data_IF_143785846397
#
_entry.id   IF_143785846397
#
_cell.length_a   1.000
_cell.length_b   1.000
_cell.length_c   1.000
_cell.angle_alpha   90.00
_cell.angle_beta   90.00
_cell.angle_gamma   90.00
#
_symmetry.space_group_name_H-M   'P 1'
#
loop_
_entity.id
_entity.type
_entity.pdbx_description
1 polymer ?
#
# COMPACT_ATOMS: atom_id res chain seq x y z
N UNK A 1 -18.05 -10.84 -4.07
CA UNK A 1 -16.28 -10.64 -3.90
C UNK A 1 -15.93 -9.86 -1.98
N UNK A 2 -15.33 -11.14 -1.67
CA UNK A 2 -15.08 -10.82 -0.56
C UNK A 2 -14.26 -9.99 -0.19
N UNK A 3 -13.83 -8.65 -1.04
CA UNK A 3 -13.13 -7.25 -0.85
C UNK A 3 -14.51 -6.48 -0.59
N UNK A 4 -15.22 -6.25 -1.44
CA UNK A 4 -16.44 -5.52 -1.67
C UNK A 4 -17.29 -5.50 -0.09
N UNK A 5 -17.30 -6.54 0.57
CA UNK A 5 -18.06 -6.81 1.43
C UNK A 5 -17.30 -6.42 2.42
N UNK A 6 -15.82 -6.01 2.79
CA UNK A 6 -15.05 -5.51 3.95
C UNK A 6 -14.37 -6.72 4.87
N UNK A 7 -14.85 -7.80 4.27
CA UNK A 7 -14.54 -9.51 5.05
C UNK A 7 -13.15 -9.58 5.71
N UNK A 8 -12.20 -8.68 4.82
CA UNK A 8 -10.66 -8.42 5.24
C UNK A 8 -10.99 -7.93 6.74
N UNK A 9 -11.45 -7.27 7.15
CA UNK A 9 -11.59 -6.59 8.54
C UNK A 9 -11.39 -7.22 9.82
N UNK A 10 -12.26 -8.17 9.82
CA UNK A 10 -12.16 -9.59 10.77
C UNK A 10 -11.55 -10.89 10.66
N UNK A 11 -11.15 -10.96 9.81
CA UNK A 11 -9.80 -11.90 9.01
C UNK A 11 -8.87 -11.87 10.04
N UNK A 12 -8.41 -12.81 10.35
CA UNK A 12 -6.97 -13.37 11.34
C UNK A 12 -6.36 -13.51 9.79
N UNK A 13 -4.53 -12.83 10.55
CA UNK A 13 -3.51 -13.39 9.18
C UNK A 13 -3.68 -14.54 8.74
N UNK A 14 -3.82 -15.55 9.35
CA UNK A 14 -3.78 -17.45 8.99
C UNK A 14 -4.89 -17.47 7.25
N UNK A 15 -5.78 -16.26 7.70
CA UNK A 15 -6.95 -16.42 6.92
C UNK A 15 -6.78 -15.54 5.81
N UNK A 16 -5.41 -14.95 5.29
CA UNK A 16 -5.21 -13.90 4.58
C UNK A 16 -4.02 -14.68 3.61
N UNK A 17 -4.61 -14.80 2.55
CA UNK A 17 -3.66 -15.55 0.79
C UNK A 17 -3.01 -14.25 0.77
N UNK A 18 -1.79 -14.25 0.38
CA UNK A 18 -0.82 -13.67 -0.90
C UNK A 18 -0.23 -14.71 -1.85
N UNK A 19 -1.24 -15.10 -2.39
CA UNK A 19 -1.10 -15.92 -4.04
C UNK A 19 -0.66 -14.93 -4.84
N UNK A 20 -0.52 -15.53 -6.44
CA UNK A 20 0.05 -14.49 -7.19
C UNK A 20 -1.59 -14.12 -7.86
N UNK A 21 -2.52 -14.62 -7.05
CA UNK A 21 -4.44 -14.22 -7.90
C UNK A 21 -4.71 -12.54 -7.47
N UNK A 22 -4.84 -11.61 -8.22
CA UNK A 22 -4.90 -10.24 -8.24
C UNK A 22 -6.14 -10.03 -6.67
N UNK A 23 -7.60 -10.86 -6.73
CA UNK A 23 -8.14 -10.32 -5.34
C UNK A 23 -6.86 -10.70 -3.61
N UNK A 24 -6.59 -11.65 -4.01
CA UNK A 24 -5.90 -12.14 -2.68
C UNK A 24 -4.80 -11.05 -2.17
N UNK A 25 -3.90 -10.63 -3.44
CA UNK A 25 -3.17 -9.29 -3.14
C UNK A 25 -3.98 -8.01 -2.29
N UNK A 26 -5.24 -7.91 -3.34
CA UNK A 26 -5.98 -6.97 -3.00
C UNK A 26 -6.47 -6.95 -1.31
N UNK A 27 -7.11 -8.17 -1.48
CA UNK A 27 -7.59 -8.37 0.05
C UNK A 27 -6.32 -8.24 1.46
N UNK A 28 -4.98 -8.55 1.25
CA UNK A 28 -3.91 -8.80 1.80
C UNK A 28 -3.44 -7.28 2.08
N UNK A 29 -3.02 -6.74 0.76
CA UNK A 29 -3.04 -5.20 0.98
C UNK A 29 -3.84 -4.37 2.12
N UNK A 30 -5.48 -4.51 1.57
CA UNK A 30 -5.87 -4.08 2.47
C UNK A 30 -6.20 -4.02 3.84
N UNK A 31 -6.00 -5.71 3.92
CA UNK A 31 -6.26 -5.98 5.37
C UNK A 31 -5.10 -5.74 6.31
N UNK A 32 -3.78 -5.55 5.74
CA UNK A 32 -2.50 -5.00 6.35
C UNK A 32 -2.59 -3.35 6.73
N UNK A 33 -3.24 -2.87 5.58
CA UNK A 33 -3.53 -1.50 6.09
C UNK A 33 -4.84 -0.98 7.18
N UNK A 34 -5.80 -1.77 7.41
CA UNK A 34 -6.68 -1.88 8.12
C UNK A 34 -6.22 -2.04 9.41
N UNK A 35 -5.90 -3.03 9.82
CA UNK A 35 -4.85 -3.41 10.71
C UNK A 35 -3.83 -3.02 11.91
N UNK A 36 -3.23 -1.77 11.16
CA UNK A 36 -2.31 -0.87 11.16
C UNK A 36 -2.24 0.82 11.49
N UNK A 37 -1.99 0.91 12.43
CA UNK A 37 -2.25 2.64 12.64
C UNK A 37 -1.22 3.94 12.12
N UNK A 38 -0.12 2.95 11.24
CA UNK A 38 1.06 3.79 10.43
C UNK A 38 1.70 2.91 9.50
N UNK A 39 2.23 3.93 8.02
CA UNK A 39 3.05 3.10 7.15
C UNK A 39 3.79 2.43 7.91
N UNK A 40 5.01 2.38 8.88
CA UNK A 40 6.15 1.07 8.78
C UNK A 40 5.22 0.21 9.04
N UNK A 41 4.06 -0.29 10.03
CA UNK A 41 3.86 -1.43 10.26
C UNK A 41 2.74 -2.19 9.48
N UNK A 42 2.29 -0.93 8.76
CA UNK A 42 1.53 -1.21 7.37
C UNK A 42 2.47 -2.26 6.06
N UNK A 43 3.52 -1.54 6.00
CA UNK A 43 4.45 -1.97 5.23
C UNK A 43 5.11 -4.05 5.86
N UNK A 44 5.54 -3.44 6.77
CA UNK A 44 6.09 -4.76 7.51
C UNK A 44 4.85 -5.95 7.48
N UNK A 45 3.78 -5.39 7.98
CA UNK A 45 2.45 -6.94 8.16
C UNK A 45 2.55 -7.32 6.81
N UNK A 46 2.45 -6.32 5.63
CA UNK A 46 2.53 -7.03 4.08
C UNK A 46 3.05 -7.66 3.96
N UNK A 47 4.98 -7.52 3.82
CA UNK A 47 5.56 -8.17 3.63
C UNK A 47 5.96 -9.49 4.26
N UNK A 48 5.51 -9.37 5.26
CA UNK A 48 6.01 -10.74 6.33
C UNK A 48 4.88 -11.87 6.45
N UNK A 49 3.83 -11.31 5.13
CA UNK A 49 2.48 -12.45 4.76
C UNK A 49 3.35 -13.60 3.86
N UNK A 50 4.24 -13.71 3.52
CA UNK A 50 5.35 -14.84 3.01
C UNK A 50 4.42 -14.82 1.51
N UNK A 51 5.02 -15.77 0.37
CA UNK A 51 4.48 -16.07 -0.81
C UNK A 51 4.60 -14.82 -1.59
N UNK A 52 3.88 -14.10 -2.38
CA UNK A 52 4.14 -13.12 -2.96
C UNK A 52 4.00 -11.58 -2.50
N UNK A 53 5.05 -11.30 -1.66
CA UNK A 53 5.39 -10.40 -0.75
C UNK A 53 5.76 -9.55 -1.11
N UNK A 54 6.29 -8.74 -2.20
CA UNK A 54 6.74 -8.42 -3.23
C UNK A 54 5.43 -7.52 -3.95
N UNK A 55 4.38 -8.21 -4.48
CA UNK A 55 3.15 -7.65 -4.94
C UNK A 55 2.32 -6.79 -3.66
N UNK A 56 2.03 -7.66 -2.43
CA UNK A 56 1.59 -7.34 -1.51
C UNK A 56 1.92 -6.02 -0.75
N UNK A 57 3.15 -6.00 -0.78
CA UNK A 57 3.38 -5.09 0.04
C UNK A 57 3.84 -3.71 -1.14
N UNK A 58 3.78 -3.52 -2.06
CA UNK A 58 3.43 -2.70 -2.95
C UNK A 58 2.54 -1.80 -2.90
N UNK A 59 1.42 -3.13 -3.37
CA UNK A 59 0.15 -2.84 -3.36
C UNK A 59 -0.14 -1.89 -1.94
N UNK A 60 -0.03 -2.48 -0.56
CA UNK A 60 -0.11 -2.30 0.97
C UNK A 60 0.71 -0.50 0.65
N UNK A 61 1.76 -0.34 -0.03
CA UNK A 61 2.55 0.86 0.13
C UNK A 61 1.55 2.12 -0.82
N UNK A 62 1.23 1.63 -1.28
CA UNK A 62 0.45 2.90 -2.09
C UNK A 62 -0.74 3.32 -1.32
N UNK A 63 -1.35 2.00 -0.92
CA UNK A 63 -2.75 2.78 -0.01
C UNK A 63 -2.32 3.44 1.26
N UNK A 64 -1.46 2.73 1.99
CA UNK A 64 -0.75 3.74 3.14
C UNK A 64 0.35 4.38 3.39
N UNK A 65 0.97 4.75 1.67
CA UNK A 65 1.27 6.10 1.28
C UNK A 65 0.62 7.25 1.31
N UNK A 66 -0.77 6.80 0.01
CA UNK A 66 -1.71 8.02 0.11
C UNK A 66 -2.48 7.94 1.62
N UNK A 67 -2.72 7.25 2.42
CA UNK A 67 -3.15 7.41 3.86
C UNK A 67 -2.48 8.31 4.90
N UNK A 68 -1.44 7.94 4.76
CA UNK A 68 -0.34 8.72 6.04
C UNK A 68 0.55 9.59 5.24
N UNK A 69 0.40 10.18 3.93
CA UNK A 69 1.30 10.87 3.32
C UNK A 69 2.88 10.35 3.38
N UNK A 70 3.54 11.19 2.49
CA UNK A 70 4.64 10.74 2.15
C UNK A 70 5.72 10.99 3.74
N UNK A 71 5.65 12.07 4.45
CA UNK A 71 5.86 12.26 5.90
C UNK A 71 5.53 11.33 6.87
N UNK A 72 4.63 10.29 6.59
CA UNK A 72 4.78 8.87 7.05
C UNK A 72 5.55 8.13 7.06
N UNK A 73 6.17 8.07 6.04
CA UNK A 73 7.38 7.11 5.55
C UNK A 73 8.70 6.87 6.50
N UNK A 74 8.98 6.14 7.08
CA UNK A 74 10.11 6.03 7.81
C UNK A 74 11.50 6.57 7.34
N UNK A 75 12.31 7.94 7.70
CA UNK A 75 13.50 8.55 6.59
C UNK A 75 14.45 7.71 6.40
N UNK A 76 14.78 6.55 7.35
CA UNK A 76 15.82 5.45 6.96
C UNK A 76 15.27 5.03 5.81
N UNK A 77 13.84 4.75 5.41
CA UNK A 77 13.83 3.95 4.54
C UNK A 77 13.28 4.80 3.36
N UNK A 78 13.16 6.28 3.06
CA UNK A 78 13.48 6.99 1.86
C UNK A 78 15.07 7.28 1.67
N UNK A 79 15.71 7.26 2.25
CA UNK A 79 16.98 7.56 2.35
C UNK A 79 17.64 5.83 1.70
N UNK A 80 17.24 4.71 2.06
CA UNK A 80 17.43 3.83 1.31
C UNK A 80 17.21 3.35 0.13
N UNK A 81 16.35 3.82 -0.43
CA UNK A 81 15.21 3.73 -1.94
C UNK A 81 15.97 4.38 -2.69
N UNK A 82 16.68 3.48 -3.61
CA UNK A 82 17.20 3.66 -4.95
C UNK A 82 16.37 4.62 -5.96
N UNK A 83 16.93 5.50 -6.50
CA UNK A 83 16.12 6.94 -7.30
C UNK A 83 14.77 7.76 -6.08
N UNK A 84 15.34 7.58 -4.96
CA UNK A 84 14.20 8.36 -4.22
C UNK A 84 14.21 9.44 -5.03
N UNK A 85 14.86 10.54 -5.08
CA UNK A 85 14.97 11.92 -5.47
C UNK A 85 13.71 11.77 -6.92
N UNK A 86 13.88 11.12 -7.79
CA UNK A 86 13.57 10.71 -9.41
C UNK A 86 11.62 10.36 -9.07
N UNK A 87 11.64 9.52 -7.54
CA UNK A 87 10.17 8.86 -7.94
C UNK A 87 9.19 10.09 -7.24
N UNK A 88 10.30 10.85 -6.30
CA UNK A 88 9.02 11.83 -5.80
C UNK A 88 9.29 13.08 -6.71
N UNK A 89 10.16 13.17 -7.77
CA UNK A 89 9.63 14.02 -8.85
C UNK A 89 8.64 13.61 -9.34
N UNK A 90 8.78 12.61 -10.14
CA UNK A 90 7.81 12.29 -11.17
C UNK A 90 6.35 12.09 -10.34
N UNK A 91 6.15 12.02 -8.82
CA UNK A 91 4.42 11.73 -8.24
C UNK A 91 4.56 13.34 -8.48
N UNK A 92 5.28 14.23 -7.71
CA UNK A 92 4.89 16.06 -7.69
C UNK A 92 4.39 16.50 -9.11
N UNK A 93 5.42 16.00 -10.49
CA UNK A 93 4.63 16.16 -11.65
C UNK A 93 3.05 15.92 -12.10
N UNK A 94 3.04 14.38 -11.29
CA UNK A 94 1.91 14.17 -12.04
C UNK A 94 0.51 14.76 -11.14
N UNK A 95 0.82 15.34 -9.94
CA UNK A 95 0.20 15.54 -9.05
C UNK A 95 0.00 17.33 -9.72
N UNK A 96 0.64 18.05 -9.65
CA UNK A 96 0.54 19.52 -10.20
C UNK A 96 0.22 19.02 -11.79
N UNK A 97 0.04 18.10 -12.48
CA UNK A 97 -0.11 17.68 -13.92
C UNK A 97 -1.53 17.43 -14.04
N UNK A 98 -2.20 17.21 -13.18
CA UNK A 98 -3.59 16.56 -13.07
C UNK A 98 -4.63 17.60 -13.54
N UNK A 99 -5.71 17.24 -14.70
CA UNK A 99 -6.39 17.75 -15.04
C UNK A 99 -7.34 18.74 -13.47
N UNK A 100 -7.57 19.88 -14.31
CA UNK A 100 -8.99 20.46 -13.46
C UNK A 100 -10.19 19.46 -13.86
N UNK A 101 -11.06 19.67 -12.64
CA UNK A 101 -12.01 18.94 -12.97
C UNK A 101 -13.18 19.55 -13.74
N UNK A 102 -13.17 19.45 -15.23
CA UNK A 102 -13.87 19.93 -16.08
C UNK A 102 -15.03 19.24 -16.99
N UNK A 103 -15.62 18.32 -15.85
CA UNK A 103 -16.70 17.29 -15.72
C UNK A 103 -17.44 18.22 -15.22
N UNK A 104 -18.54 19.33 -15.49
CA UNK A 104 -19.73 19.77 -15.19
C UNK A 104 -20.51 20.57 -16.89
#
# INVERSE_FOLDING_TARGET
>A
MIVNAGEYKHKSCHQIRSSGYVIDTLEAAMWAVWHTDNFRDAILHAANLADDADRVAATAGQLAGALYGYSGIPQKWKDKLVQHERLVSMAGELFHSAPEDNFL
#
